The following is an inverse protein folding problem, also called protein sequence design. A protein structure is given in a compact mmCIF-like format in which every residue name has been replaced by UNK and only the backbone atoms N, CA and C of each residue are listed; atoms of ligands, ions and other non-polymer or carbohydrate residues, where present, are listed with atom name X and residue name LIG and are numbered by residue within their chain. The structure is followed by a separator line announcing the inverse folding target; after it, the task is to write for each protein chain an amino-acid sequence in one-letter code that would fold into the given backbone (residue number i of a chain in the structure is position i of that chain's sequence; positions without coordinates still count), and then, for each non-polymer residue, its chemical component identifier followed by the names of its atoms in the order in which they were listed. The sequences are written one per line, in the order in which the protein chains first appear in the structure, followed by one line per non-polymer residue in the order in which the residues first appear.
data_IF_481177742067
#
_entry.id   IF_481177742067
#
_cell.length_a   1.000
_cell.length_b   1.000
_cell.length_c   1.000
_cell.angle_alpha   90.00
_cell.angle_beta   90.00
_cell.angle_gamma   90.00
#
_symmetry.space_group_name_H-M   'P 1'
#
loop_
_entity.id
_entity.type
_entity.pdbx_description
1 polymer ?
#
# COMPACT_ATOMS: atom_id res chain seq x y z
N UNK A 1 35.81 -49.81 -42.99
CA UNK A 1 36.93 -48.80 -44.18
C UNK A 1 36.15 -48.46 -45.38
N UNK A 2 36.29 -47.72 -45.20
CA UNK A 2 35.10 -46.33 -46.27
C UNK A 2 35.77 -46.10 -47.38
N UNK A 3 35.18 -45.97 -48.33
CA UNK A 3 35.71 -45.41 -49.47
C UNK A 3 34.20 -44.68 -50.32
N UNK A 4 34.28 -43.53 -50.92
CA UNK A 4 33.98 -42.44 -51.78
C UNK A 4 32.64 -41.81 -51.55
N UNK A 5 32.19 -40.64 -52.04
CA UNK A 5 32.93 -39.87 -53.24
C UNK A 5 31.54 -39.81 -54.03
N UNK A 6 31.32 -38.49 -54.66
CA UNK A 6 30.49 -38.18 -55.64
C UNK A 6 29.22 -38.14 -56.12
N UNK A 7 28.25 -37.46 -56.40
CA UNK A 7 28.76 -36.04 -56.94
C UNK A 7 27.48 -35.94 -58.30
N UNK A 8 26.46 -35.19 -58.39
CA UNK A 8 25.72 -34.45 -59.39
C UNK A 8 24.55 -35.81 -59.88
N UNK A 9 23.09 -35.52 -60.01
CA UNK A 9 22.91 -33.69 -60.89
C UNK A 9 22.04 -34.71 -61.80
N UNK A 10 20.74 -33.94 -61.89
CA UNK A 10 19.36 -34.26 -63.13
C UNK A 10 18.40 -34.91 -62.89
N UNK A 11 17.58 -33.71 -63.24
CA UNK A 11 16.32 -33.29 -62.94
C UNK A 11 15.03 -34.36 -63.91
N UNK A 12 13.43 -34.30 -63.56
CA UNK A 12 12.83 -34.32 -64.39
C UNK A 12 11.25 -33.97 -63.66
N UNK A 13 10.87 -33.32 -64.67
CA UNK A 13 8.97 -32.66 -63.98
C UNK A 13 8.11 -34.12 -64.26
N UNK A 14 7.31 -33.48 -63.53
CA UNK A 14 5.66 -33.53 -63.96
C UNK A 14 5.12 -32.52 -63.05
N UNK A 15 4.12 -31.66 -63.97
CA UNK A 15 3.80 -30.46 -63.47
C UNK A 15 2.39 -30.69 -62.70
N UNK A 16 1.79 -29.96 -62.00
CA UNK A 16 0.15 -29.24 -61.86
C UNK A 16 -0.29 -29.66 -61.22
N UNK A 17 -0.77 -28.02 -60.16
CA UNK A 17 -1.68 -27.44 -60.55
C UNK A 17 -1.56 -26.14 -59.91
N UNK A 18 -1.98 -24.84 -60.36
CA UNK A 18 -2.76 -23.61 -60.57
C UNK A 18 -2.62 -22.77 -59.69
N UNK A 19 -2.42 -21.56 -59.91
CA UNK A 19 -3.01 -20.26 -59.55
C UNK A 19 -3.10 -19.51 -58.60
N UNK A 20 -2.75 -18.03 -58.32
CA UNK A 20 -2.62 -17.23 -58.71
C UNK A 20 -2.51 -16.18 -58.45
N UNK A 21 -1.30 -14.93 -59.50
CA UNK A 21 -0.68 -13.56 -59.18
C UNK A 21 -1.34 -12.85 -58.18
N UNK A 22 -0.41 -11.79 -57.36
CA UNK A 22 -0.68 -11.08 -57.10
C UNK A 22 -1.51 -9.62 -57.21
N UNK A 23 -1.03 -9.12 -55.74
CA UNK A 23 -1.88 -7.92 -55.88
C UNK A 23 -0.61 -7.08 -54.75
N UNK A 24 0.02 -5.71 -54.66
CA UNK A 24 0.18 -4.52 -54.08
C UNK A 24 0.09 -4.67 -52.40
N UNK A 25 0.18 -4.69 -51.44
CA UNK A 25 1.06 -3.36 -50.89
C UNK A 25 1.06 -2.96 -49.61
N UNK A 26 2.27 -2.29 -49.55
CA UNK A 26 2.36 -1.09 -47.73
C UNK A 26 2.41 -2.40 -46.93
N UNK A 27 3.40 -3.49 -46.26
CA UNK A 27 3.61 -3.91 -45.27
C UNK A 27 4.70 -2.61 -44.78
N UNK A 28 3.96 -2.14 -43.83
CA UNK A 28 5.00 -0.90 -43.21
C UNK A 28 6.20 -1.68 -42.44
N UNK A 29 7.31 -0.86 -42.99
CA UNK A 29 8.39 -1.11 -42.57
C UNK A 29 8.47 -0.68 -40.98
N UNK A 30 8.56 -1.83 -40.09
CA UNK A 30 8.43 -1.56 -38.33
C UNK A 30 9.71 -0.85 -38.07
N UNK A 31 9.79 0.28 -37.98
CA UNK A 31 10.56 0.84 -37.19
C UNK A 31 10.90 0.86 -35.96
N UNK A 32 9.46 0.46 -35.55
CA UNK A 32 9.69 0.44 -34.10
C UNK A 32 10.72 -0.59 -32.95
N UNK A 33 10.95 -1.84 -33.81
CA UNK A 33 11.84 -2.91 -33.24
C UNK A 33 13.52 -2.63 -33.51
N UNK A 34 13.68 -1.25 -34.48
CA UNK A 34 15.45 -0.81 -34.38
C UNK A 34 15.50 -0.13 -33.48
N UNK A 35 14.47 0.67 -32.58
CA UNK A 35 14.92 1.33 -31.45
C UNK A 35 15.69 0.58 -30.36
N UNK A 36 16.78 1.43 -29.74
CA UNK A 36 17.20 0.65 -28.38
C UNK A 36 15.94 0.89 -27.53
N UNK A 37 16.19 -0.48 -26.28
CA UNK A 37 15.17 -0.40 -25.15
C UNK A 37 15.16 1.19 -24.36
N UNK A 38 15.50 1.97 -24.15
CA UNK A 38 15.62 3.31 -23.88
C UNK A 38 14.73 3.97 -24.60
N UNK A 39 14.72 3.61 -25.51
CA UNK A 39 13.54 4.86 -26.63
C UNK A 39 12.02 4.24 -26.60
N UNK A 40 12.05 2.99 -26.26
CA UNK A 40 10.57 2.45 -26.15
C UNK A 40 9.92 3.25 -25.38
N UNK A 41 10.43 3.82 -23.78
CA UNK A 41 9.69 3.92 -22.89
C UNK A 41 9.00 5.61 -23.02
N UNK A 42 10.10 6.44 -24.01
CA UNK A 42 9.34 7.51 -24.18
C UNK A 42 7.86 7.63 -25.21
N UNK A 43 7.98 6.43 -25.64
CA UNK A 43 6.49 6.44 -26.99
C UNK A 43 5.53 5.55 -26.31
N UNK A 44 5.16 5.27 -24.76
CA UNK A 44 4.09 5.64 -24.59
C UNK A 44 3.39 5.61 -23.17
N UNK A 45 3.92 6.98 -22.68
CA UNK A 45 3.20 7.39 -21.69
C UNK A 45 1.78 7.99 -22.05
N UNK A 46 0.87 7.07 -20.77
CA UNK A 46 -0.29 7.76 -21.20
C UNK A 46 0.03 9.26 -20.63
N UNK A 47 0.40 10.34 -21.47
CA UNK A 47 0.27 11.74 -20.61
C UNK A 47 -1.38 11.97 -21.13
N UNK A 48 -2.37 11.72 -20.54
CA UNK A 48 -3.64 12.51 -20.42
C UNK A 48 -2.85 13.86 -20.02
N UNK A 49 -2.65 14.67 -21.65
CA UNK A 49 -2.51 15.89 -21.36
C UNK A 49 -3.35 17.14 -20.92
N UNK A 50 -4.79 16.57 -21.07
CA UNK A 50 -6.04 17.07 -19.79
C UNK A 50 -6.07 17.28 -18.67
N UNK A 51 -5.31 16.03 -17.93
CA UNK A 51 -5.35 15.97 -16.38
C UNK A 51 -3.99 16.02 -15.99
N UNK A 52 -2.77 16.26 -16.58
CA UNK A 52 -1.42 16.53 -16.13
C UNK A 52 -1.21 15.12 -15.04
N UNK A 53 -1.37 13.60 -15.74
CA UNK A 53 -1.16 12.67 -15.07
C UNK A 53 -0.50 11.92 -15.54
N UNK A 54 0.26 11.20 -15.14
CA UNK A 54 1.26 9.79 -15.67
C UNK A 54 0.92 8.63 -14.48
N UNK A 55 0.62 7.42 -15.40
CA UNK A 55 0.47 6.57 -14.52
C UNK A 55 1.31 5.30 -15.22
N UNK A 56 1.52 4.52 -14.38
CA UNK A 56 3.12 3.19 -15.47
C UNK A 56 2.27 2.01 -14.61
N UNK A 57 1.94 0.90 -14.71
CA UNK A 57 1.39 -0.04 -13.91
C UNK A 57 2.19 -1.44 -14.71
N UNK A 58 2.72 -2.45 -13.52
CA UNK A 58 3.07 -3.43 -14.09
C UNK A 58 3.98 -3.36 -15.31
N UNK A 59 5.14 -2.64 -15.02
CA UNK A 59 5.92 -1.96 -16.29
C UNK A 59 7.24 -3.04 -15.72
N UNK A 60 7.83 -3.88 -16.76
CA UNK A 60 9.24 -4.60 -16.51
C UNK A 60 10.27 -3.75 -17.37
N UNK A 61 11.48 -4.22 -17.09
CA UNK A 61 12.64 -4.44 -17.62
C UNK A 61 12.97 -2.67 -17.82
N UNK A 62 12.93 -1.82 -17.09
CA UNK A 62 13.07 -0.22 -16.90
C UNK A 62 13.70 -0.51 -15.30
N UNK A 63 15.25 -0.11 -16.00
CA UNK A 63 16.38 -0.16 -14.53
C UNK A 63 16.36 1.04 -14.46
N UNK A 64 16.68 2.13 -14.81
CA UNK A 64 16.19 3.11 -15.01
C UNK A 64 15.29 4.26 -15.41
N UNK A 65 14.54 4.96 -14.71
CA UNK A 65 13.58 5.94 -14.77
C UNK A 65 13.76 7.87 -14.37
N UNK A 66 13.55 8.34 -15.59
CA UNK A 66 14.23 10.04 -15.66
C UNK A 66 12.75 10.81 -16.04
N UNK A 67 11.94 11.57 -15.03
CA UNK A 67 11.04 12.31 -15.01
C UNK A 67 11.34 14.07 -15.30
N UNK A 68 11.48 14.65 -15.73
CA UNK A 68 11.10 16.06 -15.90
C UNK A 68 10.18 16.83 -16.11
N UNK A 69 8.88 17.12 -16.04
CA UNK A 69 7.83 18.10 -16.09
C UNK A 69 7.44 19.10 -15.09
N UNK A 70 6.71 19.83 -15.41
CA UNK A 70 6.73 21.30 -15.45
C UNK A 70 5.48 21.38 -15.11
N UNK A 71 4.84 20.69 -15.35
CA UNK A 71 3.24 20.58 -15.25
C UNK A 71 3.07 19.15 -14.88
N UNK A 72 3.16 17.85 -14.51
CA UNK A 72 3.00 16.74 -14.00
C UNK A 72 2.06 17.21 -12.61
N UNK A 73 1.20 16.87 -12.56
CA UNK A 73 0.75 17.12 -11.57
C UNK A 73 0.57 15.80 -9.99
N UNK A 74 0.36 14.72 -11.25
CA UNK A 74 0.03 13.59 -10.21
C UNK A 74 0.53 12.53 -11.02
N UNK A 75 1.40 11.07 -9.90
CA UNK A 75 1.90 10.25 -10.76
C UNK A 75 1.50 8.98 -10.05
N UNK A 76 1.48 7.80 -10.13
CA UNK A 76 1.63 6.18 -10.18
C UNK A 76 2.53 5.60 -11.11
N UNK A 77 3.38 5.20 -10.20
CA UNK A 77 4.45 4.27 -10.86
C UNK A 77 4.35 2.34 -10.04
N UNK A 78 4.14 1.59 -10.79
CA UNK A 78 4.49 0.03 -10.29
C UNK A 78 5.31 -0.21 -11.14
N UNK A 79 6.57 -0.02 -11.17
CA UNK A 79 7.75 -0.78 -12.14
C UNK A 79 8.68 -1.47 -11.26
N UNK A 80 8.75 -2.53 -12.16
CA UNK A 80 9.35 -3.47 -11.60
C UNK A 80 10.77 -3.75 -11.84
N UNK A 81 11.48 -4.32 -10.65
CA UNK A 81 12.93 -3.86 -10.77
C UNK A 81 13.69 -2.43 -11.28
N UNK A 82 12.96 -1.48 -10.92
CA UNK A 82 14.05 -0.12 -11.33
C UNK A 82 14.83 -0.51 -9.96
N UNK A 83 16.40 0.61 -10.65
CA UNK A 83 17.57 0.72 -10.21
C UNK A 83 17.22 2.09 -9.48
N UNK A 84 17.19 2.97 -10.35
CA UNK A 84 17.26 4.29 -10.29
C UNK A 84 15.77 5.24 -10.86
N UNK A 85 15.64 6.01 -9.94
CA UNK A 85 14.39 6.93 -9.91
C UNK A 85 14.64 8.06 -9.80
N UNK A 86 14.88 9.27 -10.99
CA UNK A 86 15.16 10.66 -11.18
C UNK A 86 13.49 11.26 -11.22
N UNK A 87 12.80 12.10 -10.71
CA UNK A 87 12.12 12.92 -10.52
C UNK A 87 12.08 14.29 -10.21
N UNK A 88 11.85 15.23 -11.49
CA UNK A 88 12.18 16.91 -11.17
C UNK A 88 10.44 17.28 -11.70
N UNK A 89 9.68 17.32 -10.73
CA UNK A 89 8.27 17.77 -10.91
C UNK A 89 7.66 18.89 -10.30
N UNK A 90 7.86 19.88 -10.19
CA UNK A 90 7.55 21.51 -9.11
C UNK A 90 6.34 21.81 -9.06
N UNK A 91 5.28 21.04 -9.98
CA UNK A 91 3.77 20.82 -10.07
C UNK A 91 3.28 19.71 -9.54
N UNK A 92 3.59 18.83 -9.04
CA UNK A 92 3.41 17.60 -8.52
C UNK A 92 3.08 17.61 -7.13
N UNK A 93 1.55 17.15 -7.02
CA UNK A 93 0.68 17.42 -5.73
C UNK A 93 0.81 15.84 -5.66
N UNK A 94 0.32 14.62 -6.11
CA UNK A 94 0.32 13.23 -5.84
C UNK A 94 1.35 12.64 -6.52
N UNK A 95 1.79 11.75 -5.64
CA UNK A 95 2.93 10.71 -6.01
C UNK A 95 2.80 9.30 -5.07
N UNK A 96 2.64 8.78 -6.15
CA UNK A 96 3.29 7.24 -5.81
C UNK A 96 3.62 6.10 -6.19
N UNK A 97 4.56 5.98 -5.60
CA UNK A 97 5.67 4.44 -6.08
C UNK A 97 5.22 3.37 -5.21
N UNK A 98 4.40 2.50 -5.91
CA UNK A 98 4.68 1.28 -5.51
C UNK A 98 5.47 -0.31 -6.19
N UNK A 99 5.96 -0.74 -5.38
CA UNK A 99 6.90 -2.15 -5.78
C UNK A 99 7.94 -1.72 -7.05
N UNK A 100 8.27 -0.74 -6.75
CA UNK A 100 9.53 -0.23 -8.00
C UNK A 100 11.04 -1.20 -7.74
N UNK A 101 10.75 -0.78 -6.54
CA UNK A 101 12.62 -1.17 -5.89
C UNK A 101 12.08 -2.62 -5.40
N UNK A 102 10.96 -2.95 -4.62
CA UNK A 102 10.71 -4.46 -4.01
C UNK A 102 11.64 -5.62 -4.29
N UNK A 103 11.63 -5.71 -5.89
CA UNK A 103 12.09 -7.48 -5.83
C UNK A 103 13.30 -6.69 -6.73
N UNK A 104 14.23 -5.62 -6.57
CA UNK A 104 15.50 -5.23 -6.84
C UNK A 104 16.49 -6.03 -5.99
N UNK A 105 17.42 -6.50 -6.59
CA UNK A 105 18.78 -6.91 -5.62
C UNK A 105 19.98 -5.49 -5.54
N UNK A 106 19.69 -4.69 -6.10
CA UNK A 106 20.43 -3.62 -5.70
C UNK A 106 19.73 -2.61 -4.66
N UNK A 107 20.37 -1.85 -3.98
CA UNK A 107 20.07 -0.57 -3.17
C UNK A 107 19.22 0.23 -4.03
N UNK A 108 18.23 0.62 -3.79
CA UNK A 108 17.59 1.62 -4.32
C UNK A 108 17.92 3.14 -4.52
N UNK A 109 18.48 3.80 -5.66
CA UNK A 109 18.70 5.04 -5.46
C UNK A 109 17.47 5.82 -6.45
N UNK A 110 17.18 6.86 -5.22
CA UNK A 110 16.08 7.56 -5.71
C UNK A 110 15.87 9.14 -5.33
N UNK A 111 15.58 10.19 -6.20
CA UNK A 111 15.83 11.56 -6.39
C UNK A 111 14.72 12.07 -6.54
N UNK A 112 14.01 13.05 -5.53
CA UNK A 112 12.49 13.20 -5.97
C UNK A 112 12.86 14.71 -5.83
N UNK A 113 12.28 15.58 -6.66
CA UNK A 113 11.75 16.97 -6.24
C UNK A 113 10.91 17.45 -7.10
N UNK A 114 10.03 17.61 -5.84
CA UNK A 114 8.59 17.82 -5.78
C UNK A 114 7.80 18.95 -4.90
N UNK A 115 8.78 20.38 -5.13
CA UNK A 115 7.66 21.14 -3.76
C UNK A 115 6.41 21.69 -3.30
N UNK A 116 5.81 21.08 -4.38
CA UNK A 116 4.34 20.88 -4.48
C UNK A 116 3.64 19.65 -3.94
N UNK A 117 3.91 18.79 -3.53
CA UNK A 117 3.74 17.54 -3.14
C UNK A 117 2.66 17.96 -1.85
N UNK A 118 1.56 17.13 -2.28
CA UNK A 118 1.04 17.14 -1.07
C UNK A 118 0.43 15.75 -0.34
N UNK A 119 0.86 14.81 -1.43
CA UNK A 119 0.40 13.38 -0.74
C UNK A 119 1.64 12.69 -1.02
N UNK A 120 2.29 11.91 -0.13
CA UNK A 120 3.47 11.09 -0.56
C UNK A 120 2.94 9.52 -0.46
N UNK A 121 2.53 8.54 -1.23
CA UNK A 121 2.38 7.45 -1.29
C UNK A 121 3.72 6.74 -1.49
N UNK A 122 4.45 5.90 -0.64
CA UNK A 122 5.90 5.44 -0.58
C UNK A 122 5.55 3.68 -0.12
N UNK A 123 5.36 3.18 -1.52
CA UNK A 123 4.91 1.18 -0.85
C UNK A 123 6.29 1.01 -1.52
N UNK A 124 7.47 1.11 -1.53
CA UNK A 124 8.83 0.82 -1.54
C UNK A 124 9.90 0.75 -0.44
N UNK A 125 11.05 0.11 -0.36
CA UNK A 125 12.34 0.49 0.67
C UNK A 125 12.71 2.04 0.75
N UNK A 126 12.73 2.30 2.01
CA UNK A 126 13.50 3.83 1.57
C UNK A 126 14.47 3.82 2.94
N UNK A 127 15.89 3.94 2.22
CA UNK A 127 16.93 4.32 2.99
C UNK A 127 17.60 5.57 2.74
N UNK A 128 17.39 6.82 3.73
CA UNK A 128 17.71 8.08 3.23
C UNK A 128 19.12 8.31 2.77
N UNK A 129 20.21 7.20 2.84
CA UNK A 129 21.76 7.50 2.28
C UNK A 129 21.73 7.10 0.96
N UNK A 130 20.18 6.35 0.33
CA UNK A 130 19.88 6.30 -1.21
C UNK A 130 18.88 6.81 -1.91
N UNK A 131 17.94 7.43 -0.97
CA UNK A 131 16.31 7.73 -1.20
C UNK A 131 16.61 9.32 -0.97
N UNK A 132 16.57 10.05 -2.10
CA UNK A 132 16.73 11.11 -1.86
C UNK A 132 15.11 11.98 -1.97
N UNK A 133 14.94 12.52 -0.52
CA UNK A 133 13.74 12.83 -0.81
C UNK A 133 13.68 14.28 -0.56
N UNK A 134 13.60 15.85 -1.58
CA UNK A 134 13.74 16.98 -1.45
C UNK A 134 12.54 17.80 -0.40
N UNK A 135 12.94 18.88 -0.37
CA UNK A 135 11.94 19.69 0.36
C UNK A 135 10.65 19.48 -0.20
N UNK A 136 9.38 18.74 0.64
CA UNK A 136 8.17 18.84 0.60
C UNK A 136 7.76 19.80 1.87
N UNK A 137 7.42 20.93 1.96
CA UNK A 137 6.73 21.57 2.85
C UNK A 137 5.28 21.54 2.43
N UNK A 138 4.76 21.11 1.98
CA UNK A 138 3.25 21.21 1.79
C UNK A 138 2.66 19.44 1.63
N UNK A 139 3.59 18.89 2.19
CA UNK A 139 3.53 17.16 2.65
C UNK A 139 2.34 17.15 3.84
N UNK A 140 0.88 16.91 3.08
CA UNK A 140 -0.31 16.99 4.19
C UNK A 140 -0.52 15.32 4.40
N UNK A 141 -0.24 14.48 3.45
CA UNK A 141 -0.47 12.95 3.63
C UNK A 141 0.39 12.03 3.63
N UNK A 142 0.88 11.57 4.45
CA UNK A 142 2.06 10.44 3.95
C UNK A 142 1.42 9.01 4.37
N UNK A 143 1.75 7.99 3.25
CA UNK A 143 1.35 6.82 3.43
C UNK A 143 2.84 5.73 3.33
N UNK A 144 3.24 5.43 4.36
CA UNK A 144 4.89 4.60 4.57
C UNK A 144 3.93 2.93 3.90
N UNK A 145 4.69 2.13 3.42
CA UNK A 145 4.19 0.98 2.74
C UNK A 145 3.71 -0.12 3.53
N UNK A 146 4.29 -1.06 4.45
CA UNK A 146 3.43 -2.13 5.87
C UNK A 146 4.37 -2.24 6.76
N UNK A 147 3.72 -2.22 7.86
CA UNK A 147 4.77 -2.55 9.79
C UNK A 147 3.97 -3.85 9.47
N UNK A 148 5.10 -4.76 9.55
CA UNK A 148 5.13 -5.69 10.01
C UNK A 148 4.82 -5.82 11.31
N UNK A 149 3.70 -6.79 11.61
CA UNK A 149 3.16 -6.91 13.55
C UNK A 149 4.20 -7.99 14.13
N UNK A 150 4.03 -9.41 13.55
CA UNK A 150 5.06 -10.24 14.06
C UNK A 150 6.29 -10.84 12.47
N UNK A 151 7.16 -10.40 13.07
CA UNK A 151 8.18 -11.24 12.07
C UNK A 151 9.59 -11.18 12.86
N UNK A 152 10.79 -11.67 12.05
CA UNK A 152 11.98 -11.73 12.54
C UNK A 152 12.71 -10.49 12.31
N UNK A 153 14.33 -10.43 12.44
CA UNK A 153 15.03 -9.80 12.63
C UNK A 153 15.68 -9.17 11.43
N UNK A 154 15.31 -9.99 10.21
CA UNK A 154 15.56 -10.14 8.64
C UNK A 154 14.53 -9.20 7.90
N UNK A 155 13.60 -8.65 8.44
CA UNK A 155 12.56 -8.11 7.71
C UNK A 155 13.39 -6.35 8.16
N UNK A 156 13.65 -5.99 6.75
CA UNK A 156 13.81 -4.31 7.01
C UNK A 156 12.88 -3.59 6.24
N UNK A 157 11.40 -3.84 6.28
CA UNK A 157 10.41 -3.05 6.03
C UNK A 157 10.07 -2.39 7.56
N UNK A 158 10.21 -2.91 8.59
CA UNK A 158 9.37 -1.53 9.94
C UNK A 158 10.84 -0.30 10.10
N UNK A 159 11.94 -0.89 9.94
CA UNK A 159 12.99 0.23 9.67
C UNK A 159 12.75 1.25 9.15
N UNK A 160 12.89 0.66 7.79
CA UNK A 160 12.89 1.42 6.67
C UNK A 160 11.44 2.26 6.35
N UNK A 161 10.29 2.35 7.07
CA UNK A 161 8.77 3.02 7.46
C UNK A 161 9.17 3.96 8.63
N UNK A 162 10.01 3.97 9.56
CA UNK A 162 10.43 4.28 10.35
C UNK A 162 11.05 5.37 10.23
N UNK A 163 12.13 5.24 9.00
CA UNK A 163 13.25 6.10 8.47
C UNK A 163 12.23 7.10 7.52
N UNK A 164 11.38 6.80 7.31
CA UNK A 164 10.47 7.47 5.75
C UNK A 164 9.37 8.21 7.04
N UNK A 165 9.13 7.96 8.41
CA UNK A 165 8.20 8.54 8.74
C UNK A 165 9.43 9.77 9.47
N UNK A 166 10.11 9.09 10.26
CA UNK A 166 11.07 10.36 11.09
C UNK A 166 11.55 11.44 10.01
N UNK A 167 11.45 11.55 8.61
CA UNK A 167 11.18 12.17 8.00
C UNK A 167 10.75 13.79 7.84
N UNK A 168 9.95 13.37 8.12
CA UNK A 168 8.59 14.21 8.35
C UNK A 168 7.65 13.98 9.70
N UNK A 169 8.45 15.55 10.54
CA UNK A 169 7.70 15.89 11.77
C UNK A 169 6.47 15.83 12.17
N UNK A 170 5.91 16.81 10.81
CA UNK A 170 4.16 17.60 10.78
C UNK A 170 3.81 17.15 9.78
N UNK A 171 2.64 16.15 9.80
CA UNK A 171 1.98 16.11 8.74
C UNK A 171 0.60 15.59 9.53
N UNK A 172 -0.32 16.02 8.38
CA UNK A 172 -1.74 16.68 8.77
C UNK A 172 -2.86 15.30 8.94
N UNK A 173 -2.20 14.21 7.98
CA UNK A 173 -2.69 12.96 8.09
C UNK A 173 -1.82 11.62 7.51
N UNK A 174 -1.71 10.65 8.71
CA UNK A 174 -0.99 9.53 7.86
C UNK A 174 -1.87 8.37 8.23
N UNK A 175 -1.45 7.53 6.82
CA UNK A 175 -2.23 6.31 6.85
C UNK A 175 -1.30 5.16 7.09
N UNK A 176 -1.67 4.34 8.06
CA UNK A 176 -0.61 3.21 8.25
C UNK A 176 -0.98 2.23 8.21
N UNK A 177 -0.14 0.76 7.40
CA UNK A 177 -0.66 -0.25 7.38
C UNK A 177 -0.23 -0.85 8.32
N UNK A 178 -0.98 -2.23 9.52
CA UNK A 178 -0.06 -2.89 10.18
C UNK A 178 -0.71 -4.40 9.64
N UNK A 179 0.46 -5.33 9.02
CA UNK A 179 0.38 -6.72 8.54
C UNK A 179 0.73 -7.53 9.26
N UNK A 180 -0.17 -8.75 9.57
CA UNK A 180 -0.31 -10.05 10.13
C UNK A 180 -0.30 -10.86 9.06
N UNK A 181 1.15 -11.46 9.16
CA UNK A 181 1.37 -12.88 8.47
C UNK A 181 0.24 -14.13 8.96
N UNK A 182 -0.18 -15.04 7.91
CA UNK A 182 -1.46 -16.28 8.59
C UNK A 182 -0.49 -17.11 9.88
N UNK A 183 0.77 -17.45 9.25
CA UNK A 183 1.82 -17.89 10.37
C UNK A 183 2.73 -17.27 11.14
N UNK A 184 1.91 -16.60 12.81
CA UNK A 184 3.37 -16.03 13.79
C UNK A 184 3.88 -16.75 14.39
N UNK A 185 3.62 -17.97 14.56
CA UNK A 185 4.51 -18.84 15.36
C UNK A 185 5.93 -18.40 15.34
N UNK A 186 6.92 -19.19 16.08
CA UNK A 186 8.24 -18.07 16.69
C UNK A 186 8.69 -16.98 15.81
N UNK A 187 7.57 -16.13 15.52
CA UNK A 187 7.82 -14.77 15.44
C UNK A 187 7.83 -13.74 16.73
N UNK A 188 8.53 -12.87 16.89
CA UNK A 188 8.65 -11.76 18.08
C UNK A 188 8.03 -10.46 17.45
N UNK A 189 7.57 -10.04 17.95
CA UNK A 189 6.65 -8.40 18.53
C UNK A 189 7.74 -7.29 17.61
N UNK A 190 7.42 -6.37 16.54
CA UNK A 190 8.02 -5.60 15.83
C UNK A 190 7.57 -4.49 15.94
N UNK A 191 6.81 -4.14 16.76
CA UNK A 191 6.33 -2.68 16.87
C UNK A 191 6.98 -1.90 18.02
N UNK A 192 7.45 -2.61 19.05
CA UNK A 192 8.48 -1.68 19.78
C UNK A 192 8.97 -0.95 19.49
N UNK A 193 10.00 -0.84 18.77
CA UNK A 193 10.92 -0.09 17.91
C UNK A 193 10.14 1.41 17.04
N UNK A 194 8.85 1.62 16.89
CA UNK A 194 8.26 2.85 17.13
C UNK A 194 7.84 3.33 18.10
N UNK A 195 8.69 4.39 18.46
CA UNK A 195 9.24 5.14 20.18
C UNK A 195 8.38 6.21 19.74
N UNK A 196 8.32 6.81 18.26
CA UNK A 196 8.61 8.32 18.15
C UNK A 196 7.04 9.19 18.12
N UNK A 197 5.87 10.11 19.06
CA UNK A 197 5.31 10.38 18.96
C UNK A 197 4.98 10.66 17.80
N UNK A 198 3.80 11.21 16.79
CA UNK A 198 3.62 11.97 15.55
C UNK A 198 2.56 12.74 16.18
N UNK A 199 2.82 13.96 15.27
CA UNK A 199 1.93 15.42 15.22
C UNK A 199 1.18 15.17 13.86
N UNK A 200 -0.02 14.49 14.26
CA UNK A 200 -0.80 14.29 13.36
C UNK A 200 -1.95 14.76 13.72
N UNK A 201 -3.39 15.03 12.48
CA UNK A 201 -4.51 14.96 13.06
C UNK A 201 -5.37 13.80 12.70
N UNK A 202 -5.10 13.58 11.91
CA UNK A 202 -6.29 12.07 11.52
C UNK A 202 -5.13 10.90 10.91
N UNK A 203 -5.31 10.09 11.47
CA UNK A 203 -4.67 9.04 11.49
C UNK A 203 -5.94 7.69 10.07
N UNK A 204 -5.60 6.95 9.63
CA UNK A 204 -6.27 6.08 8.83
C UNK A 204 -5.00 5.21 9.23
N UNK A 205 -5.78 3.90 9.99
CA UNK A 205 -4.93 2.65 10.23
C UNK A 205 -5.89 1.33 9.56
N UNK A 206 -4.79 1.33 9.25
CA UNK A 206 -5.57 -0.17 8.08
C UNK A 206 -4.80 -1.55 8.98
N UNK A 207 -5.58 -2.26 9.52
CA UNK A 207 -5.24 -3.44 9.89
C UNK A 207 -5.33 -4.81 9.15
N UNK A 208 -4.25 -5.60 8.57
CA UNK A 208 -4.51 -6.46 7.77
C UNK A 208 -4.53 -7.79 8.23
N UNK A 209 -5.32 -8.47 8.79
CA UNK A 209 -4.99 -10.01 9.74
C UNK A 209 -5.36 -11.07 9.05
N UNK A 210 -4.55 -12.20 9.26
CA UNK A 210 -5.78 -13.15 9.01
C UNK A 210 -6.31 -13.92 10.44
N UNK A 211 -7.01 -13.18 10.82
CA UNK A 211 -7.75 -13.63 12.26
C UNK A 211 -7.18 -13.24 13.19
N UNK A 212 -6.15 -12.74 13.43
CA UNK A 212 -5.13 -12.50 14.52
C UNK A 212 -5.17 -11.50 15.46
N UNK A 213 -5.39 -11.01 16.97
CA UNK A 213 -5.95 -10.36 17.43
C UNK A 213 -4.78 -8.92 17.25
N UNK A 214 -5.80 -8.03 16.53
CA UNK A 214 -4.96 -6.51 16.39
C UNK A 214 -4.78 -5.58 17.66
N UNK A 215 -5.41 -5.91 18.41
CA UNK A 215 -5.23 -4.80 19.74
C UNK A 215 -4.77 -3.82 20.37
N UNK A 216 -3.12 -4.72 20.40
CA UNK A 216 -1.77 -4.45 21.15
C UNK A 216 -1.22 -3.43 19.92
N UNK A 217 -0.74 -3.96 18.80
CA UNK A 217 -0.28 -2.96 18.15
C UNK A 217 -0.98 -1.51 17.62
N UNK A 218 -2.44 -1.50 17.75
CA UNK A 218 -3.24 -0.64 17.56
C UNK A 218 -3.53 0.21 18.61
N UNK A 219 -3.60 -0.07 19.30
CA UNK A 219 -2.94 0.45 21.12
C UNK A 219 -1.58 1.10 21.29
N UNK A 220 -0.50 0.66 20.41
CA UNK A 220 0.65 0.86 20.80
C UNK A 220 1.02 2.30 19.90
N UNK A 221 0.15 1.95 18.11
CA UNK A 221 0.15 3.35 17.50
C UNK A 221 -0.78 4.49 18.17
N UNK A 222 -1.39 4.36 18.74
CA UNK A 222 -2.53 5.06 19.28
C UNK A 222 -2.03 5.85 20.21
N UNK A 223 -1.11 5.36 21.20
CA UNK A 223 0.29 5.92 22.16
C UNK A 223 0.88 6.89 21.70
N UNK A 224 1.22 6.54 20.37
CA UNK A 224 2.40 7.64 20.00
C UNK A 224 1.44 8.64 19.37
N UNK A 225 0.06 8.55 18.94
CA UNK A 225 -1.01 9.50 18.06
C UNK A 225 -1.54 9.85 19.00
N UNK A 226 -1.46 9.88 19.69
CA UNK A 226 -2.54 10.94 21.19
C UNK A 226 -3.09 11.37 20.69
N UNK A 227 -2.48 12.90 19.74
CA UNK A 227 -2.99 14.01 19.52
C UNK A 227 -4.17 14.13 18.49
N UNK A 228 -4.66 12.92 17.44
CA UNK A 228 -5.55 13.05 16.65
C UNK A 228 -6.67 13.18 17.01
N UNK A 229 -7.48 14.00 15.88
CA UNK A 229 -8.99 14.32 16.26
C UNK A 229 -9.84 13.10 15.53
N UNK A 230 -9.24 12.58 14.27
CA UNK A 230 -10.11 11.18 13.54
C UNK A 230 -9.49 10.66 13.57
N UNK A 231 -10.43 9.31 14.06
CA UNK A 231 -9.37 8.08 13.35
C UNK A 231 -10.20 7.13 12.35
N UNK A 232 -9.93 6.92 11.44
CA UNK A 232 -10.22 5.86 10.06
C UNK A 232 -9.41 4.15 10.69
N UNK A 233 -10.46 3.36 10.97
CA UNK A 233 -9.90 1.89 11.31
C UNK A 233 -10.40 1.03 10.23
N UNK A 234 -9.89 0.40 9.30
CA UNK A 234 -10.17 -0.20 8.18
C UNK A 234 -9.07 -1.47 8.49
N UNK A 235 -10.57 -2.58 8.90
CA UNK A 235 -10.38 -4.20 9.47
C UNK A 235 -10.23 -4.66 7.78
N UNK A 236 -9.20 -5.18 7.48
CA UNK A 236 -9.40 -6.41 6.25
C UNK A 236 -8.58 -7.79 6.67
N UNK A 237 -9.48 -8.72 5.88
CA UNK A 237 -8.62 -10.14 6.08
C UNK A 237 -7.47 -10.14 4.66
N UNK A 238 -6.90 -10.95 4.76
CA UNK A 238 -5.40 -11.22 4.00
C UNK A 238 -5.67 -12.41 3.14
N UNK A 239 -6.29 -13.35 3.80
CA UNK A 239 -6.59 -15.15 3.29
C UNK A 239 -8.08 -15.46 3.95
N UNK A 240 -8.87 -16.32 3.41
CA UNK A 240 -9.78 -17.07 3.99
C UNK A 240 -9.73 -17.68 4.86
N UNK A 241 -10.42 -17.33 6.13
CA UNK A 241 -11.55 -17.23 7.73
C UNK A 241 -10.09 -18.93 8.10
N UNK A 242 -8.91 -18.34 8.66
CA UNK A 242 -8.76 -18.94 9.86
C UNK A 242 -8.65 -17.99 11.24
N UNK A 243 -9.47 -18.40 12.50
CA UNK A 243 -10.06 -17.79 13.39
C UNK A 243 -8.21 -18.38 14.32
N UNK A 244 -8.15 -16.94 14.92
CA UNK A 244 -6.94 -17.03 15.63
C UNK A 244 -6.28 -18.41 16.35
N UNK A 245 -5.41 -19.25 16.48
CA UNK A 245 -5.76 -20.69 16.72
C UNK A 245 -5.20 -20.63 18.88
N UNK A 246 -5.91 -21.05 19.57
CA UNK A 246 -5.52 -21.25 21.03
C UNK A 246 -4.09 -20.85 21.56
N UNK A 247 -3.88 -20.03 22.01
CA UNK A 247 -2.54 -19.73 22.27
C UNK A 247 -1.80 -19.54 21.73
N UNK A 248 -2.38 -18.72 20.73
CA UNK A 248 -1.17 -17.43 19.98
C UNK A 248 -0.51 -16.18 20.36
N UNK A 249 0.50 -15.92 20.34
CA UNK A 249 1.21 -15.13 20.22
C UNK A 249 0.78 -14.18 20.57
N UNK A 250 -0.57 -13.25 19.84
CA UNK A 250 -1.23 -12.09 19.30
C UNK A 250 -1.88 -12.22 20.88
N UNK A 251 -2.13 -13.05 21.18
CA UNK A 251 -3.15 -12.76 22.72
C UNK A 251 -2.55 -13.03 23.91
N UNK A 252 -1.01 -12.61 23.58
CA UNK A 252 -0.08 -12.80 24.87
C UNK A 252 0.03 -11.56 25.39
N UNK A 253 -0.12 -10.16 24.13
CA UNK A 253 -0.28 -8.90 24.28
C UNK A 253 -1.87 -8.17 25.10
N UNK A 254 -2.28 -8.14 26.44
CA UNK A 254 -3.59 -8.10 26.41
C UNK A 254 -3.51 -6.36 27.11
N UNK A 255 -2.08 -6.15 27.40
CA UNK A 255 -1.83 -4.91 28.47
C UNK A 255 -2.99 -3.96 28.14
N UNK A 256 -3.35 -3.98 27.28
CA UNK A 256 -3.99 -3.00 26.14
C UNK A 256 -5.25 -2.41 26.83
N UNK A 257 -5.97 -4.00 27.05
CA UNK A 257 -7.12 -4.40 27.52
C UNK A 257 -7.94 -3.21 28.98
N UNK A 258 -6.34 -3.08 29.76
CA UNK A 258 -6.75 -2.41 30.94
C UNK A 258 -6.11 -1.16 30.84
N UNK A 259 -4.71 -1.18 30.31
CA UNK A 259 -3.95 0.30 30.40
C UNK A 259 -4.58 1.80 30.13
N UNK A 260 -4.45 2.16 30.44
CA UNK A 260 -5.43 3.46 30.55
C UNK A 260 -3.97 4.46 29.25
N UNK A 261 -4.99 4.53 28.35
CA UNK A 261 -4.71 5.40 26.92
C UNK A 261 -5.67 6.74 27.36
N UNK A 262 -5.05 8.43 26.80
CA UNK A 262 -6.19 9.73 26.79
C UNK A 262 -5.85 9.65 25.19
N UNK A 263 -6.80 9.77 24.85
CA UNK A 263 -7.19 10.37 23.45
C UNK A 263 -8.24 11.92 23.60
N UNK A 264 -8.26 12.44 24.53
CA UNK A 264 -8.59 13.70 24.88
C UNK A 264 -9.00 14.61 23.79
N UNK A 265 -8.37 13.97 22.39
CA UNK A 265 -8.78 15.18 21.25
C UNK A 265 -9.46 14.33 20.22
N UNK A 266 -9.62 13.21 20.25
CA UNK A 266 -10.17 11.95 19.67
C UNK A 266 -11.97 12.33 19.54
N UNK A 267 -12.27 13.34 18.67
CA UNK A 267 -13.86 13.20 18.15
C UNK A 267 -14.77 12.68 17.12
N UNK A 268 -13.72 12.02 16.63
CA UNK A 268 -14.10 11.16 15.45
C UNK A 268 -13.52 9.52 15.38
N UNK A 269 -14.33 8.73 14.78
CA UNK A 269 -14.16 6.92 15.00
C UNK A 269 -14.76 6.74 13.85
N UNK A 270 -14.32 6.37 12.54
CA UNK A 270 -15.06 5.36 11.99
C UNK A 270 -14.37 4.00 11.59
N UNK A 271 -14.85 3.03 11.71
CA UNK A 271 -14.59 1.72 11.74
C UNK A 271 -15.52 1.22 9.99
N UNK A 272 -14.45 0.18 9.37
CA UNK A 272 -14.86 -0.25 8.24
C UNK A 272 -14.75 -1.78 8.17
N UNK A 273 -15.66 -2.57 7.85
CA UNK A 273 -15.05 -4.08 7.71
C UNK A 273 -15.26 -4.26 8.47
N UNK A 274 -16.04 -4.23 9.79
CA UNK A 274 -16.48 -4.93 11.48
C UNK A 274 -17.43 -5.80 10.71
N UNK A 275 -16.53 -6.97 11.89
CA UNK A 275 -17.11 -8.29 11.76
C UNK A 275 -17.70 -9.45 12.92
N UNK A 276 -17.44 -8.14 14.45
CA UNK A 276 -17.99 -8.50 15.46
C UNK A 276 -17.07 -9.78 16.20
N UNK A 277 -15.97 -9.97 15.21
CA UNK A 277 -15.07 -10.96 16.96
C UNK A 277 -14.90 -10.19 17.90
N UNK A 278 -14.90 -10.88 18.76
CA UNK A 278 -14.36 -10.64 20.28
C UNK A 278 -13.56 -9.67 20.60
N UNK A 279 -12.32 -9.58 20.01
CA UNK A 279 -11.40 -8.59 19.99
C UNK A 279 -11.64 -7.26 19.25
N UNK A 280 -12.55 -7.29 18.52
CA UNK A 280 -13.05 -6.20 17.74
C UNK A 280 -13.27 -5.17 18.77
N UNK A 281 -14.75 -5.77 19.11
CA UNK A 281 -15.81 -5.42 20.23
C UNK A 281 -15.12 -4.99 21.44
N UNK A 282 -13.87 -5.28 22.07
CA UNK A 282 -13.10 -5.63 23.15
C UNK A 282 -12.40 -4.03 22.89
N UNK A 283 -12.00 -3.60 20.89
CA UNK A 283 -11.14 -2.51 21.09
C UNK A 283 -12.20 -1.71 20.69
N UNK A 284 -13.58 -1.40 20.29
CA UNK A 284 -14.03 -0.86 20.28
C UNK A 284 -14.77 -0.45 21.85
N UNK A 285 -14.90 -0.74 22.59
CA UNK A 285 -15.33 -0.59 24.11
C UNK A 285 -14.17 0.18 24.40
N UNK A 286 -12.93 -0.01 24.29
CA UNK A 286 -11.75 0.88 24.71
C UNK A 286 -11.13 2.27 24.47
N UNK A 287 -12.35 2.05 23.19
CA UNK A 287 -12.45 3.70 22.59
C UNK A 287 -13.30 4.66 23.14
N UNK A 288 -14.24 3.95 23.74
CA UNK A 288 -15.18 4.96 24.84
C UNK A 288 -14.22 5.27 26.02
N UNK A 289 -13.26 4.17 26.25
CA UNK A 289 -13.27 4.54 27.62
C UNK A 289 -11.76 5.80 27.50
N UNK A 290 -11.08 5.26 26.28
CA UNK A 290 -9.94 6.24 26.01
C UNK A 290 -10.04 7.91 25.03
N UNK A 291 -11.11 7.44 24.83
CA UNK A 291 -11.74 9.14 24.02
C UNK A 291 -13.45 9.79 24.68
N UNK A 292 -12.91 10.35 25.87
CA UNK A 292 -13.95 10.75 26.60
C UNK A 292 -14.61 11.86 25.96
N UNK A 293 -14.26 12.21 25.10
CA UNK A 293 -14.48 13.23 24.31
C UNK A 293 -15.27 13.08 23.04
N UNK A 294 -15.32 11.66 22.61
CA UNK A 294 -15.83 11.31 21.46
C UNK A 294 -17.00 12.20 21.09
N UNK A 295 -17.35 12.28 20.10
CA UNK A 295 -18.58 13.15 19.66
C UNK A 295 -19.39 12.14 18.43
N UNK A 296 -18.55 11.32 17.78
CA UNK A 296 -19.24 10.32 16.60
C UNK A 296 -18.51 9.51 16.35
N UNK A 297 -19.14 8.26 16.13
CA UNK A 297 -18.65 6.83 15.59
C UNK A 297 -19.47 6.19 14.91
N UNK A 298 -18.80 6.10 13.83
CA UNK A 298 -19.49 5.45 12.52
C UNK A 298 -18.67 3.72 12.41
N UNK A 299 -19.85 2.40 12.44
CA UNK A 299 -18.97 1.50 12.09
C UNK A 299 -20.05 1.11 10.76
N UNK A 300 -19.44 0.25 9.78
CA UNK A 300 -19.29 -0.12 8.72
C UNK A 300 -19.34 -1.44 8.79
N UNK A 301 -20.09 -2.37 8.35
CA UNK A 301 -20.10 -4.18 8.84
C UNK A 301 -19.94 -4.65 7.59
N UNK A 302 -18.84 -6.13 7.49
CA UNK A 302 -18.20 -6.22 6.62
C UNK A 302 -19.52 -6.98 5.69
N UNK A 303 -19.06 -6.87 4.55
CA UNK A 303 -20.48 -7.40 3.32
C UNK A 303 -20.42 -8.75 3.38
N UNK A 304 -19.79 -9.79 4.40
CA UNK A 304 -20.44 -11.01 5.19
C UNK A 304 -21.13 -11.34 5.85
N UNK A 305 -21.29 -10.03 6.30
CA UNK A 305 -22.34 -10.19 7.69
C UNK A 305 -23.78 -10.23 7.35
N UNK A 306 -25.17 -10.71 7.71
CA UNK A 306 -26.32 -10.84 7.10
C UNK A 306 -26.83 -9.96 8.19
N UNK A 307 -28.24 -8.89 7.33
CA UNK A 307 -28.42 -8.28 8.05
C UNK A 307 -29.39 -8.43 9.26
N UNK A 308 -29.79 -9.54 10.10
CA UNK A 308 -30.07 -10.20 11.21
C UNK A 308 -29.06 -9.99 12.26
N UNK A 309 -27.81 -10.48 11.63
CA UNK A 309 -26.88 -10.37 12.46
C UNK A 309 -26.26 -8.97 12.73
N UNK A 310 -26.19 -8.01 11.83
CA UNK A 310 -25.55 -6.77 11.44
C UNK A 310 -26.77 -5.74 12.77
N UNK A 311 -28.13 -6.37 12.65
CA UNK A 311 -28.83 -5.52 13.58
C UNK A 311 -28.42 -5.70 15.10
N UNK A 312 -28.09 -7.17 15.49
CA UNK A 312 -28.01 -7.77 16.71
C UNK A 312 -26.50 -7.31 17.49
N UNK A 313 -25.48 -6.98 16.46
CA UNK A 313 -24.43 -6.64 16.64
C UNK A 313 -24.50 -5.17 16.92
N UNK A 314 -25.00 -4.41 16.17
CA UNK A 314 -25.45 -3.16 16.31
C UNK A 314 -25.95 -2.83 17.54
N UNK A 315 -27.15 -3.29 17.85
CA UNK A 315 -27.49 -2.89 19.39
C UNK A 315 -26.36 -3.13 20.49
N UNK A 316 -25.94 -4.21 20.17
CA UNK A 316 -24.53 -4.60 21.20
C UNK A 316 -23.43 -3.12 21.34
N UNK A 317 -23.26 -2.93 19.88
CA UNK A 317 -22.11 -1.63 20.25
C UNK A 317 -22.92 -0.31 20.48
N UNK A 318 -24.85 -0.20 20.00
CA UNK A 318 -25.09 1.21 20.58
C UNK A 318 -24.94 0.87 22.48
N UNK A 319 -25.20 -0.61 22.95
CA UNK A 319 -24.85 -0.35 24.76
C UNK A 319 -23.63 0.63 24.79
N UNK A 320 -22.69 0.63 24.55
CA UNK A 320 -21.38 1.48 24.65
C UNK A 320 -21.43 2.51 24.99
N UNK A 321 -22.33 3.19 23.94
CA UNK A 321 -22.49 5.06 23.55
C UNK A 321 -22.76 5.23 24.51
N UNK A 322 -21.91 6.77 25.24
CA UNK A 322 -22.26 7.62 25.70
C UNK A 322 -23.68 8.03 25.51
N UNK A 323 -24.34 9.13 26.04
CA UNK A 323 -25.53 10.03 25.78
C UNK A 323 -25.23 11.12 24.85
N UNK A 324 -24.11 11.75 24.63
CA UNK A 324 -23.30 12.32 23.87
C UNK A 324 -22.92 11.87 22.77
N UNK A 325 -22.56 10.78 22.90
CA UNK A 325 -21.63 10.52 21.41
C UNK A 325 -22.78 9.74 20.70
N UNK A 326 -22.79 10.20 19.21
CA UNK A 326 -23.65 9.68 18.11
C UNK A 326 -22.77 8.23 17.74
N UNK A 327 -23.51 7.70 18.16
CA UNK A 327 -23.44 6.15 17.12
C UNK A 327 -24.20 6.00 16.11
N UNK A 328 -23.57 5.62 14.81
CA UNK A 328 -23.89 5.57 13.77
C UNK A 328 -23.69 3.87 13.13
N UNK A 329 -24.49 3.31 12.73
CA UNK A 329 -24.44 2.02 12.33
C UNK A 329 -24.68 1.87 10.76
N UNK A 330 -23.60 1.83 9.92
CA UNK A 330 -23.60 1.71 8.69
C UNK A 330 -23.43 0.51 7.70
N UNK A 331 -23.93 0.03 6.30
CA UNK A 331 -24.07 -1.19 5.59
C UNK A 331 -22.91 -0.26 4.13
N UNK A 332 -21.95 -0.69 3.95
CA UNK A 332 -21.61 -0.38 2.24
C UNK A 332 -23.06 -0.53 1.68
N UNK A 333 -23.34 -0.02 0.84
CA UNK A 333 -24.51 0.61 -0.23
C UNK A 333 -23.65 -0.04 -1.50
N UNK A 334 -24.14 -1.97 -1.33
CA UNK A 334 -23.73 -1.74 -3.08
C UNK A 334 -24.20 -1.14 -3.93
#
# INVERSE_FOLDING_TARGET
MDLGGGGGGGESESEANRTKLSSDDTAGKDYLSALPDDALVVILLNLSTRDARLTVRDAHGLDNLAIHSNSLQKMELNVHGLRQLTIVAPALEDLNVKFCFYYSRSQPVASITAPQLGTLMWSDLYDPSSVHLGKMEHLRLLKPFVFIVYGNDSVTLNPSCLSLLWRFKVIEHLTLTLFYQQNINNNQYMMEDMTMLLDITILHLNVIASGHCFGASSFHVLKLCSGIRRLMLMLAEAEEQTTCPPGCICIQQQNWETEHLLLNRLKEVEIDQFRGSEHEFTFVKQLFVWATTLEKMTVTFDDSITESVAMELGQVLQSFSRQETRMEIARVRI
#
